data_IF_296849357700
#
_entry.id   IF_296849357700
#
_cell.length_a   1.000
_cell.length_b   1.000
_cell.length_c   1.000
_cell.angle_alpha   90.00
_cell.angle_beta   90.00
_cell.angle_gamma   90.00
#
_symmetry.space_group_name_H-M   'P 1'
#
loop_
_entity.id
_entity.type
_entity.pdbx_description
1 polymer ?
#
# COMPACT_ATOMS: atom_id res chain seq x y z
N UNK A 1 -13.88 17.33 -10.57
CA UNK A 1 -13.75 15.19 -11.14
C UNK A 1 -14.01 14.93 -10.12
N UNK A 2 -15.05 14.05 -9.93
CA UNK A 2 -15.93 13.35 -9.00
C UNK A 2 -15.69 12.12 -8.82
N UNK A 3 -14.24 12.10 -8.05
CA UNK A 3 -14.09 10.03 -8.18
C UNK A 3 -14.66 10.27 -6.90
N UNK A 4 -15.32 8.94 -7.12
CA UNK A 4 -15.84 8.27 -5.77
C UNK A 4 -14.76 7.59 -4.89
N UNK A 5 -14.44 8.62 -4.15
CA UNK A 5 -12.81 7.63 -3.11
C UNK A 5 -13.72 6.72 -2.06
N UNK A 6 -14.71 6.24 -2.29
CA UNK A 6 -15.81 5.36 -1.04
C UNK A 6 -15.74 3.96 -1.53
N UNK A 7 -15.22 2.60 -1.43
CA UNK A 7 -15.85 1.08 -1.55
C UNK A 7 -16.61 1.05 -0.49
N UNK A 8 -17.83 0.55 -1.51
CA UNK A 8 -19.20 -0.04 0.10
C UNK A 8 -18.58 -1.42 0.05
N UNK A 9 -18.71 -1.57 1.55
CA UNK A 9 -18.52 -2.57 2.58
C UNK A 9 -20.15 -3.32 3.11
N UNK A 10 -21.03 -4.00 2.80
CA UNK A 10 -22.39 -3.38 3.44
C UNK A 10 -22.88 -2.59 2.98
N UNK A 11 -23.17 -1.29 4.24
CA UNK A 11 -23.54 -0.33 4.65
C UNK A 11 -22.59 0.48 4.73
N UNK A 12 -21.54 -0.07 4.82
CA UNK A 12 -20.47 0.78 5.54
C UNK A 12 -19.29 1.41 4.01
N UNK A 13 -19.25 2.55 4.17
CA UNK A 13 -18.12 2.96 3.47
C UNK A 13 -16.73 3.45 3.69
N UNK A 14 -15.74 2.72 2.82
CA UNK A 14 -14.70 2.60 3.31
C UNK A 14 -13.25 3.35 2.21
N UNK A 15 -12.88 4.18 2.71
CA UNK A 15 -11.66 4.51 1.77
C UNK A 15 -10.61 3.44 1.22
N UNK A 16 -10.05 3.62 -0.28
CA UNK A 16 -8.94 2.97 -0.60
C UNK A 16 -7.59 3.02 -0.03
N UNK A 17 -6.92 2.28 0.75
CA UNK A 17 -5.92 2.36 1.53
C UNK A 17 -4.48 1.80 0.58
N UNK A 18 -4.64 1.16 -0.37
CA UNK A 18 -3.99 0.89 -1.50
C UNK A 18 -4.49 1.57 -2.50
N UNK A 19 -3.70 1.69 -3.68
CA UNK A 19 -4.17 1.81 -5.47
C UNK A 19 -3.15 0.59 -6.18
N UNK A 20 -4.46 0.00 -7.23
CA UNK A 20 -3.26 -0.35 -8.15
C UNK A 20 -2.26 0.18 -9.01
N UNK A 21 -0.78 -0.48 -9.36
CA UNK A 21 -0.60 0.39 -10.57
C UNK A 21 -0.26 -1.01 -11.61
N UNK A 22 -0.86 -0.39 -12.89
CA UNK A 22 -0.62 -0.66 -13.96
C UNK A 22 0.14 -0.60 -14.79
N UNK A 23 0.78 -1.52 -15.73
CA UNK A 23 1.53 -1.05 -16.86
C UNK A 23 0.89 -0.54 -17.95
N UNK A 24 1.82 0.07 -19.24
CA UNK A 24 1.41 0.67 -20.47
C UNK A 24 0.02 -0.27 -21.22
N UNK A 25 -0.01 -1.73 -20.53
CA UNK A 25 -1.05 -2.72 -21.36
C UNK A 25 -1.77 -2.75 -20.38
N UNK A 26 -2.13 -2.05 -19.53
CA UNK A 26 -3.50 -2.53 -18.45
C UNK A 26 -3.14 -3.75 -17.30
N UNK A 27 -1.87 -4.01 -17.79
CA UNK A 27 -1.94 -5.22 -16.76
C UNK A 27 -1.68 -4.86 -15.42
N UNK A 28 -2.02 -5.46 -13.99
CA UNK A 28 -1.69 -4.87 -12.62
C UNK A 28 -0.16 -5.45 -12.48
N UNK A 29 0.99 -4.78 -12.32
CA UNK A 29 1.96 -4.91 -12.07
C UNK A 29 2.25 -5.08 -10.76
N UNK A 30 1.59 -3.93 -9.76
CA UNK A 30 1.77 -3.92 -8.48
C UNK A 30 0.60 -3.48 -8.07
N UNK A 31 0.97 -2.82 -6.61
CA UNK A 31 0.12 -2.16 -5.59
C UNK A 31 0.93 -0.92 -4.75
N UNK A 32 0.31 0.43 -4.59
CA UNK A 32 1.10 1.38 -3.61
C UNK A 32 0.07 0.89 -2.62
N UNK A 33 0.41 1.49 -1.33
CA UNK A 33 -0.31 1.84 -0.27
C UNK A 33 0.30 3.25 -0.09
N UNK A 34 -0.66 4.22 0.87
CA UNK A 34 -0.55 5.60 1.37
C UNK A 34 0.96 5.39 2.09
N UNK A 35 0.97 4.60 2.93
CA UNK A 35 2.83 4.55 3.54
C UNK A 35 3.77 4.50 2.57
N UNK A 36 3.65 3.61 1.61
CA UNK A 36 4.45 3.54 0.60
C UNK A 36 4.61 4.73 -0.44
N UNK A 37 3.71 5.70 -0.29
CA UNK A 37 3.85 6.86 -1.69
C UNK A 37 4.35 7.72 -0.17
N UNK A 38 4.27 8.09 0.93
CA UNK A 38 4.75 8.68 2.04
C UNK A 38 6.40 8.52 2.19
N UNK A 39 6.56 7.35 2.41
CA UNK A 39 8.14 6.75 1.86
C UNK A 39 8.46 7.65 0.70
N UNK A 40 8.15 7.17 -0.38
CA UNK A 40 8.37 7.66 -1.82
C UNK A 40 9.09 9.36 -1.88
N UNK A 41 7.60 9.79 -1.18
CA UNK A 41 7.77 11.66 -0.85
C UNK A 41 8.88 11.61 -0.06
N UNK A 42 9.54 11.03 0.88
CA UNK A 42 10.79 11.14 1.95
C UNK A 42 11.72 11.87 1.52
N UNK A 43 12.33 12.72 1.57
CA UNK A 43 13.41 13.45 0.80
C UNK A 43 14.58 12.46 1.37
N UNK A 44 15.11 11.92 0.74
CA UNK A 44 16.67 10.86 1.20
C UNK A 44 17.26 11.44 2.39
N UNK A 45 17.70 10.59 3.38
CA UNK A 45 18.41 10.90 4.52
C UNK A 45 17.60 11.49 5.33
N UNK A 46 16.15 12.24 5.42
CA UNK A 46 15.88 13.16 6.43
C UNK A 46 15.05 12.14 7.80
N UNK A 47 15.04 10.80 7.83
CA UNK A 47 14.62 10.53 8.79
C UNK A 47 15.19 9.23 9.05
N UNK A 48 16.58 9.03 8.91
CA UNK A 48 17.51 8.75 9.80
C UNK A 48 17.49 7.23 8.92
N UNK A 49 16.43 6.74 7.98
CA UNK A 49 16.34 5.11 7.58
C UNK A 49 17.50 4.97 6.46
N UNK A 50 19.03 4.97 6.89
CA UNK A 50 19.71 4.57 5.78
C UNK A 50 20.23 5.84 5.33
N UNK A 51 21.26 6.57 5.94
CA UNK A 51 22.53 7.16 4.53
C UNK A 51 23.18 5.89 4.08
N UNK A 52 23.15 5.39 2.73
CA UNK A 52 23.35 4.59 2.29
C UNK A 52 25.15 5.21 2.13
N UNK A 53 25.87 5.26 2.94
CA UNK A 53 27.19 5.69 2.95
C UNK A 53 28.05 4.57 3.34
N UNK A 54 28.67 3.48 2.84
CA UNK A 54 29.51 2.57 3.57
C UNK A 54 30.57 2.51 4.81
N UNK A 55 30.77 3.69 5.49
CA UNK A 55 31.44 4.00 6.78
C UNK A 55 30.76 4.59 7.61
N UNK A 56 29.20 4.82 7.50
CA UNK A 56 28.73 5.60 8.73
C UNK A 56 27.30 4.81 9.36
N UNK A 57 27.87 3.82 10.29
CA UNK A 57 26.72 2.91 11.21
C UNK A 57 26.30 3.76 12.03
N UNK A 58 26.23 4.89 11.98
CA UNK A 58 24.91 5.65 12.76
C UNK A 58 23.50 6.05 12.65
N UNK A 59 22.83 5.22 13.57
CA UNK A 59 21.26 6.08 13.35
C UNK A 59 21.47 6.75 13.90
N UNK A 60 20.64 7.92 13.12
CA UNK A 60 20.89 9.48 13.68
C UNK A 60 19.46 9.29 13.82
N UNK A 61 18.78 9.45 14.81
CA UNK A 61 17.76 9.68 15.22
C UNK A 61 17.21 10.93 14.62
N UNK A 62 15.77 11.26 13.77
CA UNK A 62 16.03 13.04 12.92
C UNK A 62 15.25 13.31 14.64
N UNK A 63 15.86 14.99 14.69
CA UNK A 63 15.49 15.89 15.37
C UNK A 63 14.19 16.72 15.04
N UNK A 64 12.85 16.64 15.57
CA UNK A 64 11.66 17.11 14.86
C UNK A 64 11.82 18.54 15.51
N UNK A 65 12.47 19.24 15.87
CA UNK A 65 12.57 20.52 15.64
C UNK A 65 13.58 21.24 14.63
N UNK A 66 14.43 20.42 13.89
CA UNK A 66 15.10 20.43 12.89
C UNK A 66 14.34 20.59 11.78
N UNK A 67 13.40 19.43 11.75
CA UNK A 67 12.32 19.35 10.77
C UNK A 67 11.40 20.23 10.10
N UNK A 68 10.54 20.58 11.68
CA UNK A 68 10.14 22.06 11.69
C UNK A 68 10.79 23.17 11.09
N UNK A 69 11.99 23.52 11.89
CA UNK A 69 12.90 24.62 11.27
C UNK A 69 12.91 24.49 9.53
N UNK A 70 13.18 23.26 9.19
CA UNK A 70 13.19 23.23 7.46
C UNK A 70 12.06 22.73 6.63
N UNK A 71 11.16 23.25 6.96
CA UNK A 71 9.63 22.69 6.70
C UNK A 71 9.42 22.93 5.12
N UNK A 72 9.86 24.40 4.75
CA UNK A 72 9.77 24.80 3.38
C UNK A 72 10.50 23.93 2.46
N UNK A 73 12.07 24.10 3.07
CA UNK A 73 12.97 22.88 2.34
C UNK A 73 12.51 21.67 1.72
N UNK A 74 11.84 21.31 2.71
CA UNK A 74 11.31 19.58 2.42
C UNK A 74 10.44 19.57 1.77
N UNK A 75 9.40 20.67 1.87
CA UNK A 75 8.41 20.80 0.81
C UNK A 75 8.88 21.01 -0.51
N UNK A 76 9.85 21.55 -0.62
CA UNK A 76 10.77 21.56 -2.48
C UNK A 76 11.20 20.49 -2.71
N UNK A 77 11.68 19.54 -1.64
CA UNK A 77 12.41 18.20 -1.96
C UNK A 77 11.51 17.34 -2.24
N UNK A 78 10.47 17.34 -1.44
CA UNK A 78 8.94 16.39 -1.92
C UNK A 78 8.80 16.17 -3.21
N UNK A 79 8.34 17.69 -4.17
CA UNK A 79 7.86 18.10 -5.44
C UNK A 79 9.26 17.28 -6.06
N UNK A 80 10.43 17.58 -5.88
CA UNK A 80 11.69 17.12 -6.68
C UNK A 80 11.51 15.21 -6.54
N UNK A 81 10.79 14.62 -5.62
CA UNK A 81 11.02 13.35 -5.48
C UNK A 81 9.32 12.82 -5.65
N UNK A 82 8.07 13.76 -6.05
CA UNK A 82 7.12 13.05 -6.88
C UNK A 82 7.91 12.93 -8.35
N UNK A 83 8.90 13.17 -8.89
CA UNK A 83 8.85 12.68 -10.40
C UNK A 83 9.51 11.33 -10.10
N UNK A 84 9.69 10.53 -9.09
CA UNK A 84 10.17 9.64 -9.08
C UNK A 84 9.20 8.27 -9.40
N UNK A 85 9.79 7.18 -10.05
CA UNK A 85 8.58 6.18 -10.81
C UNK A 85 8.07 5.44 -9.65
N UNK A 86 6.78 5.12 -9.77
CA UNK A 86 6.17 4.48 -8.59
C UNK A 86 6.73 3.40 -8.51
N UNK A 87 7.17 2.75 -9.45
CA UNK A 87 7.78 1.31 -9.36
C UNK A 87 8.62 0.98 -8.35
N UNK A 88 9.30 2.07 -8.01
CA UNK A 88 10.33 2.18 -6.90
C UNK A 88 9.96 2.25 -5.44
N UNK A 89 8.50 2.02 -5.29
CA UNK A 89 8.02 1.97 -4.07
C UNK A 89 6.76 1.30 -4.23
N UNK A 90 6.73 0.85 -5.07
CA UNK A 90 5.22 0.10 -5.31
C UNK A 90 5.92 -1.91 -4.73
N UNK A 91 4.76 -2.38 -3.83
CA UNK A 91 4.67 -3.55 -3.62
C UNK A 91 4.16 -4.49 -4.81
N UNK A 92 5.19 -5.55 -5.61
CA UNK A 92 4.94 -6.23 -6.58
C UNK A 92 4.08 -7.45 -6.21
N UNK A 93 3.31 -7.45 -7.39
CA UNK A 93 2.15 -8.51 -7.23
C UNK A 93 2.96 -9.83 -7.30
N UNK A 94 3.22 -10.63 -5.85
CA UNK A 94 4.03 -11.51 -6.35
C UNK A 94 2.85 -12.43 -6.39
N UNK A 95 1.63 -12.20 -5.21
CA UNK A 95 0.72 -13.21 -4.98
C UNK A 95 -0.75 -12.65 -4.72
N UNK A 96 -1.46 -13.50 -5.80
CA UNK A 96 -3.18 -13.34 -6.07
C UNK A 96 -3.97 -14.47 -6.02
N UNK A 97 -5.47 -13.98 -5.68
CA UNK A 97 -6.64 -15.24 -5.41
C UNK A 97 -6.88 -15.49 -6.67
N UNK A 98 -7.03 -17.11 -6.65
CA UNK A 98 -8.27 -17.11 -7.86
C UNK A 98 -9.88 -16.75 -7.61
N UNK A 99 -10.66 -16.50 -8.28
CA UNK A 99 -11.83 -16.17 -8.12
C UNK A 99 -12.81 -17.10 -7.33
N UNK A 100 -12.49 -18.23 -7.42
CA UNK A 100 -13.30 -19.25 -7.16
C UNK A 100 -12.20 -20.00 -5.55
N UNK A 101 -11.18 -18.96 -5.01
CA UNK A 101 -10.40 -19.84 -3.81
C UNK A 101 -12.08 -19.33 -2.80
N UNK A 102 -11.69 -20.75 -2.13
CA UNK A 102 -12.16 -20.45 -0.40
C UNK A 102 -11.41 -19.15 0.71
N UNK A 103 -12.61 -19.19 1.56
CA UNK A 103 -12.09 -18.36 2.60
C UNK A 103 -10.97 -18.64 3.35
N UNK A 104 -11.00 -19.95 3.72
CA UNK A 104 -9.88 -20.72 4.46
C UNK A 104 -8.32 -20.41 3.45
N UNK A 105 -8.26 -20.08 2.20
CA UNK A 105 -7.20 -19.71 1.42
C UNK A 105 -6.75 -18.59 1.58
N UNK A 106 -8.08 -17.83 1.61
CA UNK A 106 -7.92 -16.00 1.30
C UNK A 106 -7.23 -15.72 3.09
N UNK A 107 -7.93 -16.72 4.01
CA UNK A 107 -7.51 -15.93 5.47
C UNK A 107 -5.57 -16.54 5.51
N UNK A 108 -5.16 -17.83 5.08
CA UNK A 108 -3.82 -17.77 4.98
C UNK A 108 -2.69 -17.28 4.37
N UNK A 109 -3.52 -17.04 3.10
CA UNK A 109 -2.69 -15.94 2.28
C UNK A 109 -1.97 -14.57 2.64
N UNK A 110 -3.67 -13.77 3.22
CA UNK A 110 -3.25 -13.08 4.27
C UNK A 110 -2.37 -12.92 5.26
N UNK A 111 -2.23 -14.18 6.07
CA UNK A 111 -1.38 -14.46 7.09
C UNK A 111 0.10 -14.23 6.49
N UNK A 112 -0.03 -15.24 5.45
CA UNK A 112 1.53 -15.46 4.88
C UNK A 112 2.38 -14.11 4.39
N UNK A 113 1.24 -13.12 3.64
CA UNK A 113 1.72 -12.32 3.41
C UNK A 113 2.06 -10.89 3.73
N UNK A 114 1.44 -11.19 4.60
CA UNK A 114 1.11 -10.02 5.59
C UNK A 114 0.16 -8.95 4.88
N UNK A 115 -0.21 -9.06 4.03
CA UNK A 115 -0.98 -7.78 2.78
C UNK A 115 -2.13 -7.84 3.64
N UNK A 116 -2.92 -6.49 4.14
CA UNK A 116 -4.62 -5.91 3.99
C UNK A 116 -4.98 -6.56 2.82
N UNK A 117 -4.77 -6.52 1.74
CA UNK A 117 -5.26 -7.00 0.29
C UNK A 117 -4.15 -7.54 -0.90
N UNK A 118 -5.53 -8.04 -1.45
CA UNK A 118 -4.58 -9.17 -2.41
C UNK A 118 -5.89 -9.43 -3.53
N UNK A 119 -5.18 -9.04 -4.47
CA UNK A 119 -5.71 -9.10 -6.12
C UNK A 119 -6.12 -10.15 -6.28
N UNK A 120 -7.58 -10.34 -7.00
CA UNK A 120 -7.91 -11.49 -7.30
C UNK A 120 -8.36 -11.75 -8.64
N UNK A 121 -8.07 -12.77 -9.43
CA UNK A 121 -7.83 -13.03 -10.87
C UNK A 121 -9.02 -14.32 -11.35
N UNK A 122 -9.26 -13.33 -12.36
CA UNK A 122 -10.08 -14.77 -13.02
C UNK A 122 -9.57 -15.34 -14.66
N UNK A 123 -9.24 -15.97 -15.26
CA UNK A 123 -8.70 -15.93 -16.83
C UNK A 123 -7.13 -14.92 -16.95
N UNK A 124 -6.40 -15.14 -16.00
CA UNK A 124 -5.44 -14.40 -15.45
C UNK A 124 -5.17 -12.77 -15.97
N UNK A 125 -6.25 -12.07 -15.77
CA UNK A 125 -7.04 -11.35 -15.69
C UNK A 125 -7.68 -10.76 -14.06
N UNK A 126 -7.04 -9.40 -13.46
CA UNK A 126 -7.12 -8.65 -12.17
C UNK A 126 -8.70 -8.20 -11.89
N UNK A 127 -9.85 -9.41 -11.31
CA UNK A 127 -11.16 -8.82 -11.91
C UNK A 127 -11.29 -8.11 -10.65
N UNK A 128 -10.38 -7.94 -9.24
CA UNK A 128 -11.03 -7.48 -8.20
C UNK A 128 -10.14 -7.35 -7.19
N UNK A 129 -10.10 -7.09 -5.79
CA UNK A 129 -9.66 -7.09 -4.67
C UNK A 129 -10.04 -7.99 -3.30
N UNK A 130 -9.37 -8.30 -2.60
CA UNK A 130 -10.47 -8.91 -1.27
C UNK A 130 -9.16 -8.00 -0.34
N UNK A 131 -10.15 -7.59 0.82
CA UNK A 131 -9.14 -6.87 1.97
C UNK A 131 -9.58 -7.46 3.12
N UNK A 132 -8.71 -7.88 4.10
CA UNK A 132 -8.72 -7.97 5.48
C UNK A 132 -10.29 -7.63 6.34
N UNK A 133 -10.87 -6.22 5.52
CA UNK A 133 -12.15 -5.83 6.47
C UNK A 133 -13.42 -6.38 5.92
N UNK A 134 -13.23 -7.18 4.93
CA UNK A 134 -14.28 -8.05 3.98
C UNK A 134 -14.06 -9.59 4.47
N UNK A 135 -13.05 -9.84 4.57
CA UNK A 135 -12.42 -11.24 5.33
C UNK A 135 -13.29 -11.33 6.24
N UNK A 136 -13.15 -10.30 7.97
CA UNK A 136 -13.16 -10.45 9.06
C UNK A 136 -14.86 -9.92 8.89
N UNK A 137 -15.77 -9.35 8.06
CA UNK A 137 -16.79 -9.17 8.13
C UNK A 137 -17.35 -10.50 7.76
N UNK A 138 -17.04 -11.20 6.98
CA UNK A 138 -17.57 -12.56 6.22
C UNK A 138 -17.26 -13.55 7.51
N UNK A 139 -16.35 -13.61 8.44
CA UNK A 139 -15.98 -14.57 9.38
C UNK A 139 -17.32 -14.02 10.59
N UNK A 140 -17.34 -13.10 10.72
CA UNK A 140 -17.95 -12.35 11.70
C UNK A 140 -19.34 -13.04 12.01
N UNK A 141 -20.32 -12.80 10.64
CA UNK A 141 -21.36 -13.38 9.71
C UNK A 141 -21.39 -14.88 10.07
N UNK A 142 -20.29 -15.55 10.13
CA UNK A 142 -20.14 -16.98 10.40
C UNK A 142 -20.21 -17.60 11.81
N UNK A 143 -19.84 -16.43 12.61
CA UNK A 143 -19.93 -16.35 13.67
C UNK A 143 -20.93 -16.07 14.66
N UNK A 144 -21.78 -15.31 13.75
CA UNK A 144 -23.28 -14.54 14.44
C UNK A 144 -22.37 -13.45 15.62
N UNK A 145 -21.61 -12.69 15.54
CA UNK A 145 -21.64 -11.39 15.69
C UNK A 145 -21.26 -10.50 15.31
N UNK A 146 -22.27 -9.30 15.59
CA UNK A 146 -22.49 -8.01 15.00
C UNK A 146 -21.57 -6.81 15.00
#
# INVERSE_FOLDING_TARGET
>A
MNSKLFIKVGERESLPRAVLVTDEKNQVVGMIRRRDILRGLEPHGFFGRHAHHPKIFVEVEPDLNLIEAAFDHFCSRCLKQADEPVEKYMIPIEHTLNHDDHLMKIIYMIDLTGLSLLPVVKDSEVIGVVRTVEVLSEIAKMLDIE
#
